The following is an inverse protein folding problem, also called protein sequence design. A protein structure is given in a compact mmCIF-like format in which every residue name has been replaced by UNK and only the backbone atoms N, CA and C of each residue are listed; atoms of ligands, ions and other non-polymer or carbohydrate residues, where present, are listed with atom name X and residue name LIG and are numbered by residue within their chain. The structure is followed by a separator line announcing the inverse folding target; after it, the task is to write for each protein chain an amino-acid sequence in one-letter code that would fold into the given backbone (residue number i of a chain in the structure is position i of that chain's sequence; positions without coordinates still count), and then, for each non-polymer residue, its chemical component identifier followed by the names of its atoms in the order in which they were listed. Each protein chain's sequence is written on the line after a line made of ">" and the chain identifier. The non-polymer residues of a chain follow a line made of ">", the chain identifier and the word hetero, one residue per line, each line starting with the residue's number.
data_IF_563427031553
#
_entry.id   IF_563427031553
#
_cell.length_a   1.000
_cell.length_b   1.000
_cell.length_c   1.000
_cell.angle_alpha   90.00
_cell.angle_beta   90.00
_cell.angle_gamma   90.00
#
_symmetry.space_group_name_H-M   'P 1'
#
loop_
_entity.id
_entity.type
_entity.pdbx_description
1 polymer ?
#
# COMPACT_ATOMS: atom_id res chain seq x y z
N UNK A 1 -31.23 -27.15 -37.73
CA UNK A 1 -31.19 -26.69 -36.29
C UNK A 1 -29.89 -27.01 -35.78
N UNK A 2 -29.39 -27.38 -35.60
CA UNK A 2 -28.11 -28.23 -34.97
C UNK A 2 -26.79 -27.01 -35.35
N UNK A 3 -26.83 -26.74 -36.53
CA UNK A 3 -26.34 -25.21 -37.18
C UNK A 3 -26.19 -24.15 -36.49
N UNK A 4 -27.83 -23.78 -36.27
CA UNK A 4 -28.40 -22.82 -35.36
C UNK A 4 -27.90 -22.68 -33.72
N UNK A 5 -28.64 -23.93 -33.34
CA UNK A 5 -28.01 -24.00 -31.69
C UNK A 5 -26.78 -24.01 -31.62
N UNK A 6 -25.44 -24.49 -32.58
CA UNK A 6 -24.02 -24.04 -32.10
C UNK A 6 -23.71 -22.66 -32.43
N UNK A 7 -24.50 -22.04 -33.32
CA UNK A 7 -23.91 -20.72 -33.37
C UNK A 7 -24.70 -19.36 -32.09
N UNK A 8 -25.42 -20.04 -31.35
CA UNK A 8 -25.31 -19.32 -30.04
C UNK A 8 -24.49 -19.92 -28.64
N UNK A 9 -24.16 -21.11 -28.75
CA UNK A 9 -23.82 -21.80 -27.80
C UNK A 9 -22.14 -21.47 -27.99
N UNK A 10 -21.94 -21.23 -28.64
CA UNK A 10 -20.28 -21.26 -28.72
C UNK A 10 -19.46 -20.62 -28.38
N UNK A 11 -20.61 -18.83 -28.67
CA UNK A 11 -20.14 -17.50 -28.14
C UNK A 11 -20.16 -17.35 -26.75
N UNK A 12 -21.34 -18.50 -26.25
CA UNK A 12 -21.55 -18.33 -24.62
C UNK A 12 -20.02 -19.06 -23.77
N UNK A 13 -19.77 -20.06 -24.56
CA UNK A 13 -19.07 -21.27 -23.72
C UNK A 13 -17.61 -20.42 -24.23
N UNK A 14 -17.47 -19.40 -24.85
CA UNK A 14 -15.91 -18.85 -25.47
C UNK A 14 -16.23 -17.50 -23.87
N UNK A 15 -17.21 -17.07 -23.93
CA UNK A 15 -17.41 -15.97 -23.03
C UNK A 15 -16.78 -16.88 -21.12
N UNK A 16 -17.73 -18.03 -21.46
CA UNK A 16 -17.69 -18.53 -20.24
C UNK A 16 -16.07 -18.60 -19.43
N UNK A 17 -15.38 -19.26 -20.23
CA UNK A 17 -13.94 -19.68 -20.51
C UNK A 17 -13.13 -18.48 -20.27
N UNK A 18 -13.30 -17.36 -21.19
CA UNK A 18 -12.63 -16.16 -21.03
C UNK A 18 -13.05 -15.73 -19.88
N UNK A 19 -14.01 -15.29 -18.73
CA UNK A 19 -14.40 -15.37 -17.13
C UNK A 19 -13.75 -16.15 -16.67
N UNK A 20 -13.62 -17.30 -16.19
CA UNK A 20 -12.76 -18.28 -15.41
C UNK A 20 -11.46 -17.92 -15.55
N UNK A 21 -10.88 -17.96 -16.92
CA UNK A 21 -9.38 -17.34 -16.92
C UNK A 21 -8.65 -15.96 -16.36
N UNK A 22 -9.89 -14.94 -16.72
CA UNK A 22 -9.82 -13.72 -16.56
C UNK A 22 -9.76 -13.59 -14.78
N UNK A 23 -10.54 -14.57 -14.38
CA UNK A 23 -10.99 -14.54 -12.80
C UNK A 23 -9.66 -15.50 -12.02
N UNK A 24 -8.91 -16.00 -12.51
CA UNK A 24 -8.22 -16.90 -12.33
C UNK A 24 -6.61 -15.75 -12.10
N UNK A 25 -6.68 -15.10 -13.05
CA UNK A 25 -5.91 -14.02 -13.01
C UNK A 25 -5.47 -12.82 -12.20
N UNK A 26 -7.06 -12.70 -11.83
CA UNK A 26 -7.54 -11.89 -10.54
C UNK A 26 -6.70 -12.21 -9.93
N UNK A 27 -6.86 -13.15 -9.32
CA UNK A 27 -6.82 -13.90 -8.26
C UNK A 27 -5.17 -14.04 -7.81
N UNK A 28 -4.25 -14.52 -9.33
CA UNK A 28 -3.05 -14.21 -8.92
C UNK A 28 -2.62 -13.00 -9.14
N UNK A 29 -2.84 -11.65 -9.59
CA UNK A 29 -2.83 -10.42 -8.96
C UNK A 29 -3.05 -10.07 -7.92
N UNK A 30 -4.29 -10.05 -7.35
CA UNK A 30 -3.78 -10.13 -6.00
C UNK A 30 -3.30 -10.84 -5.02
N UNK A 31 -2.80 -11.97 -5.02
CA UNK A 31 -2.08 -12.13 -3.63
C UNK A 31 -0.63 -11.72 -4.41
N UNK A 32 -0.45 -11.36 -4.87
CA UNK A 32 0.75 -10.77 -5.67
C UNK A 32 1.12 -9.56 -5.08
N UNK A 33 -0.23 -8.63 -4.87
CA UNK A 33 -0.45 -7.37 -4.48
C UNK A 33 -0.52 -7.16 -2.80
N UNK A 34 -0.84 -8.30 -2.51
CA UNK A 34 -1.20 -8.60 -1.09
C UNK A 34 0.32 -8.66 -0.27
N UNK A 35 1.34 -9.79 -0.86
CA UNK A 35 2.43 -9.86 -0.55
C UNK A 35 3.39 -8.48 -0.58
N UNK A 36 3.11 -7.98 -1.71
CA UNK A 36 4.13 -6.81 -1.69
C UNK A 36 3.59 -5.69 -0.55
N UNK A 37 2.24 -5.84 -0.59
CA UNK A 37 1.73 -4.60 0.44
C UNK A 37 2.12 -5.05 2.14
N UNK A 38 2.49 -5.98 2.27
CA UNK A 38 3.00 -6.86 3.45
C UNK A 38 4.14 -6.34 3.68
N UNK A 39 4.99 -6.48 2.73
CA UNK A 39 6.59 -6.39 2.66
C UNK A 39 6.60 -4.89 2.83
N UNK A 40 5.62 -3.55 2.30
CA UNK A 40 5.96 -2.22 2.23
C UNK A 40 5.36 -1.62 3.20
N UNK A 41 4.10 -2.58 4.14
CA UNK A 41 3.81 -2.18 5.62
C UNK A 41 4.90 -2.04 6.77
N UNK A 42 5.69 -3.56 6.53
CA UNK A 42 7.28 -4.27 7.36
C UNK A 42 8.46 -3.07 7.16
N UNK A 43 8.36 -2.28 5.91
CA UNK A 43 9.72 -1.95 5.43
C UNK A 43 9.01 -0.10 6.39
N UNK A 44 8.01 0.30 6.06
CA UNK A 44 7.53 1.38 6.36
C UNK A 44 7.38 1.75 7.94
N UNK A 45 7.22 0.78 8.60
CA UNK A 45 7.36 1.04 9.93
C UNK A 45 9.07 0.88 11.04
N UNK A 46 9.65 0.94 10.10
CA UNK A 46 11.12 0.70 10.65
C UNK A 46 11.85 1.43 10.04
N UNK A 47 11.63 2.47 8.83
CA UNK A 47 12.03 3.44 8.21
C UNK A 47 11.65 4.84 8.28
N UNK A 48 12.18 6.33 7.85
CA UNK A 48 12.41 7.62 7.80
C UNK A 48 10.51 7.53 7.24
N UNK A 49 9.91 8.29 8.06
CA UNK A 49 8.08 8.69 7.48
C UNK A 49 8.40 9.13 6.23
N UNK A 50 7.49 8.77 5.07
CA UNK A 50 7.71 9.05 3.81
C UNK A 50 6.84 10.41 3.48
N UNK A 51 5.78 10.71 4.88
CA UNK A 51 5.13 11.94 4.38
C UNK A 51 5.87 13.41 4.72
N UNK A 52 5.84 13.99 4.34
CA UNK A 52 6.58 15.64 4.42
C UNK A 52 6.39 16.45 5.25
N UNK A 53 5.22 16.14 5.93
CA UNK A 53 4.34 16.80 6.98
C UNK A 53 4.61 15.70 8.38
N UNK A 54 4.99 14.78 8.50
CA UNK A 54 5.17 13.84 9.65
C UNK A 54 5.38 14.64 11.27
N UNK A 55 6.72 15.73 10.79
CA UNK A 55 7.19 16.27 11.90
C UNK A 55 6.41 17.07 12.50
N UNK A 56 5.46 17.39 11.81
CA UNK A 56 4.44 18.92 12.16
C UNK A 56 3.48 18.25 12.71
N UNK A 57 2.59 17.19 11.90
CA UNK A 57 1.65 16.84 12.76
C UNK A 57 1.88 15.58 13.70
N UNK A 58 3.24 15.24 13.91
CA UNK A 58 3.11 14.19 15.26
C UNK A 58 4.57 15.34 16.13
N UNK A 59 4.59 16.56 16.24
CA UNK A 59 5.11 16.94 17.18
C UNK A 59 4.75 17.15 18.63
N UNK A 60 5.56 16.86 19.04
CA UNK A 60 5.44 16.43 20.58
C UNK A 60 5.99 17.48 21.33
N UNK A 61 5.29 18.07 22.25
CA UNK A 61 6.20 19.02 23.40
C UNK A 61 6.62 18.21 24.42
N UNK A 62 8.10 18.85 24.63
CA UNK A 62 9.17 18.32 25.50
C UNK A 62 8.48 18.38 26.93
N UNK A 63 7.80 19.10 26.99
CA UNK A 63 7.00 19.01 28.95
C UNK A 63 5.90 18.14 29.03
N UNK A 64 5.69 17.37 27.90
CA UNK A 64 5.14 15.90 28.06
C UNK A 64 5.41 14.60 27.90
N UNK A 65 6.77 14.97 27.85
CA UNK A 65 7.55 13.88 27.70
C UNK A 65 7.16 12.60 29.06
N UNK A 66 7.02 11.37 28.65
CA UNK A 66 6.77 10.33 29.66
C UNK A 66 5.18 9.85 29.36
N UNK A 67 4.51 11.11 29.20
CA UNK A 67 2.89 11.02 29.10
C UNK A 67 2.18 9.93 28.38
N UNK A 68 1.15 9.41 27.95
CA UNK A 68 0.61 8.51 27.46
C UNK A 68 0.04 9.26 25.89
N UNK A 69 0.32 8.48 25.11
CA UNK A 69 -0.34 9.29 23.82
C UNK A 69 -2.32 8.58 23.71
N UNK A 70 -2.95 9.79 23.59
CA UNK A 70 -4.09 9.79 23.30
C UNK A 70 -4.56 8.87 21.89
N UNK A 71 -4.96 7.81 21.53
CA UNK A 71 -5.42 7.47 20.34
C UNK A 71 -6.54 8.90 19.89
N UNK A 72 -6.28 8.89 18.59
CA UNK A 72 -6.54 10.17 18.05
C UNK A 72 -6.74 10.21 16.32
N UNK A 73 -7.76 9.10 15.89
CA UNK A 73 -6.97 8.82 14.24
C UNK A 73 -7.60 10.06 13.22
N UNK A 74 -8.22 11.08 13.90
CA UNK A 74 -8.12 12.58 13.34
C UNK A 74 -7.04 13.05 12.96
N UNK A 75 -5.87 12.96 14.16
CA UNK A 75 -4.32 13.31 13.92
C UNK A 75 -3.84 12.22 12.86
N UNK A 76 -3.66 12.83 11.52
CA UNK A 76 -2.90 11.91 10.63
C UNK A 76 -2.20 12.79 9.73
N UNK A 77 -1.29 11.78 9.11
CA UNK A 77 -0.31 12.37 8.04
C UNK A 77 -0.44 11.18 6.77
N UNK A 78 -0.94 11.83 5.47
CA UNK A 78 -0.69 11.79 4.19
C UNK A 78 -0.45 11.34 3.49
N UNK A 79 0.20 10.81 2.96
CA UNK A 79 0.54 11.42 1.49
C UNK A 79 0.66 10.35 0.03
N UNK A 80 0.36 10.69 -0.96
CA UNK A 80 0.30 9.49 -2.39
C UNK A 80 -0.92 9.98 -3.01
N UNK A 81 -1.64 8.88 -3.60
CA UNK A 81 -3.01 8.49 -4.29
C UNK A 81 -4.26 8.99 -3.60
N UNK A 82 -4.45 9.84 -4.37
CA UNK A 82 -5.72 10.62 -4.37
C UNK A 82 -5.87 11.32 -2.98
N UNK A 83 -4.72 12.07 -2.43
CA UNK A 83 -4.37 13.21 -1.26
C UNK A 83 -4.24 14.78 -1.75
N UNK A 84 -3.95 14.29 -2.98
CA UNK A 84 -2.82 15.71 -3.74
C UNK A 84 -1.62 16.48 -2.70
N UNK A 85 -1.34 15.20 -2.06
CA UNK A 85 0.62 14.99 -1.41
C UNK A 85 0.94 14.54 -2.05
N UNK A 86 2.26 14.86 -2.57
CA UNK A 86 3.24 14.23 -2.75
C UNK A 86 4.23 13.74 -1.36
N UNK A 87 4.38 11.94 -1.54
CA UNK A 87 5.36 11.32 -0.62
C UNK A 87 6.62 11.82 -1.23
N UNK A 88 7.70 11.60 0.04
CA UNK A 88 9.07 11.78 -0.24
C UNK A 88 9.69 11.25 -1.19
N UNK A 89 10.04 11.48 -2.62
CA UNK A 89 10.13 10.82 -3.89
C UNK A 89 11.53 9.84 -3.44
N UNK A 90 12.46 9.99 -2.56
CA UNK A 90 13.55 9.16 -2.38
C UNK A 90 13.45 7.48 -1.42
N UNK A 91 12.44 8.61 -0.61
CA UNK A 91 11.75 6.91 0.13
C UNK A 91 10.91 6.20 -0.44
N UNK A 92 9.96 6.68 -1.53
CA UNK A 92 9.09 6.10 -2.55
C UNK A 92 10.24 5.32 -3.59
N UNK A 93 10.92 5.76 -3.95
CA UNK A 93 12.04 5.08 -4.65
C UNK A 93 12.32 3.50 -4.29
N UNK A 94 12.59 3.97 -3.00
CA UNK A 94 13.14 2.94 -2.07
C UNK A 94 12.17 1.93 -1.55
N UNK A 95 11.12 2.18 -1.29
CA UNK A 95 9.71 1.28 -1.04
C UNK A 95 9.64 0.86 -2.50
N UNK A 96 9.66 1.20 -3.71
CA UNK A 96 9.34 0.31 -4.89
C UNK A 96 9.99 -0.55 -5.13
N UNK A 97 11.06 -0.27 -5.69
CA UNK A 97 12.17 -0.46 -6.44
C UNK A 97 13.95 -1.16 -5.59
N UNK A 98 13.53 -0.93 -4.44
CA UNK A 98 14.08 -1.83 -3.50
C UNK A 98 15.20 -0.93 -3.13
N UNK A 99 16.23 -1.31 -1.58
CA UNK A 99 17.71 -0.24 -1.36
C UNK A 99 19.02 -1.13 -1.92
N UNK A 100 20.02 -0.50 -2.53
CA UNK A 100 20.52 -1.20 -2.45
C UNK A 100 21.64 -0.38 -1.55
N UNK A 101 22.26 -1.41 -0.58
CA UNK A 101 22.90 -1.08 0.91
C UNK A 101 23.99 -1.98 1.08
N UNK A 102 25.33 -1.78 1.02
CA UNK A 102 26.35 -2.75 1.13
C UNK A 102 26.67 -3.64 0.29
N UNK A 103 26.06 -3.94 -1.25
CA UNK A 103 26.16 -4.40 -2.14
C UNK A 103 25.05 -5.94 -1.83
N UNK A 104 24.14 -5.81 -0.91
CA UNK A 104 22.86 -6.46 -0.65
C UNK A 104 21.49 -5.75 -1.36
N UNK A 105 21.21 -6.17 -1.74
CA UNK A 105 19.16 -5.44 -2.69
C UNK A 105 18.47 -6.12 -1.55
N UNK A 106 17.63 -5.45 -0.84
CA UNK A 106 16.35 -5.17 -0.28
C UNK A 106 15.35 -5.67 -1.43
N UNK A 107 14.52 -6.04 -1.58
CA UNK A 107 13.43 -6.22 -2.31
C UNK A 107 12.26 -5.13 -2.12
N UNK A 108 12.01 -4.66 -3.24
CA UNK A 108 10.95 -3.34 -3.21
C UNK A 108 9.83 -4.23 -3.36
N UNK A 109 8.28 -3.44 -3.45
CA UNK A 109 7.30 -3.61 -4.23
C UNK A 109 6.91 -4.04 -5.30
N UNK A 110 7.82 -3.59 -6.45
CA UNK A 110 7.87 -4.31 -7.80
C UNK A 110 8.53 -5.71 -7.87
N UNK A 111 9.05 -6.09 -6.95
CA UNK A 111 9.82 -7.32 -7.23
C UNK A 111 8.75 -8.28 -6.84
N UNK A 112 8.06 -8.08 -6.09
CA UNK A 112 6.53 -8.71 -6.28
C UNK A 112 5.51 -8.63 -6.73
N UNK A 113 4.92 -6.99 -7.09
CA UNK A 113 4.23 -6.55 -7.88
C UNK A 113 4.47 -6.02 -8.82
N UNK A 114 5.03 -6.37 -9.79
CA UNK A 114 5.40 -5.66 -10.94
C UNK A 114 4.41 -4.66 -12.08
N UNK A 115 4.84 -3.63 -12.57
CA UNK A 115 4.26 -2.20 -12.86
C UNK A 115 3.33 -1.44 -11.41
N UNK A 116 3.50 -1.68 -10.95
CA UNK A 116 3.04 -1.02 -9.02
C UNK A 116 3.93 0.37 -9.50
N UNK A 117 3.62 1.49 -8.98
CA UNK A 117 3.83 3.14 -9.64
C UNK A 117 3.42 3.47 -7.63
N UNK A 118 4.10 5.07 -7.62
CA UNK A 118 4.25 5.91 -6.93
C UNK A 118 2.88 6.41 -6.53
N UNK A 119 2.31 6.91 -7.61
CA UNK A 119 0.89 7.06 -7.84
C UNK A 119 -0.31 6.58 -7.68
N UNK A 120 0.13 4.96 -7.48
CA UNK A 120 -1.19 4.13 -6.98
C UNK A 120 -1.21 3.79 -5.70
N UNK A 121 -0.24 4.42 -4.68
CA UNK A 121 -0.06 4.21 -3.63
C UNK A 121 0.01 4.77 -2.99
N UNK A 122 -0.92 5.02 -1.50
CA UNK A 122 -1.66 6.07 -0.51
C UNK A 122 -1.12 5.44 0.77
N UNK A 123 -0.23 6.18 1.67
CA UNK A 123 0.23 6.20 2.95
C UNK A 123 -0.28 6.81 4.00
N UNK A 124 -0.83 6.58 4.95
CA UNK A 124 -1.57 7.25 6.18
C UNK A 124 -0.81 6.70 7.49
N UNK A 125 -0.19 7.86 8.08
CA UNK A 125 0.15 7.84 9.48
C UNK A 125 -0.89 8.19 10.32
N UNK A 126 -0.94 7.66 11.60
CA UNK A 126 -2.50 7.51 12.38
C UNK A 126 -1.70 7.57 13.79
N UNK A 127 -2.13 8.21 14.73
CA UNK A 127 -2.10 7.99 16.22
C UNK A 127 -3.09 6.97 16.64
N UNK A 128 -2.32 6.05 17.19
CA UNK A 128 -3.00 5.05 17.74
C UNK A 128 -3.43 4.68 19.35
N UNK A 129 -2.77 5.72 19.76
CA UNK A 129 -2.52 5.77 21.61
C UNK A 129 -1.98 4.81 21.92
N UNK A 130 -0.94 4.75 21.36
CA UNK A 130 0.08 3.54 21.87
C UNK A 130 1.66 4.20 22.06
N UNK A 131 2.76 3.89 23.00
CA UNK A 131 3.43 4.30 23.66
C UNK A 131 4.04 5.65 24.25
N UNK A 132 4.46 6.57 24.17
CA UNK A 132 4.94 7.68 25.31
C UNK A 132 5.34 8.89 24.60
N UNK A 133 5.07 9.61 24.83
CA UNK A 133 5.53 11.28 23.85
C UNK A 133 7.20 11.39 25.15
N UNK A 134 8.02 12.06 23.62
CA UNK A 134 9.27 12.02 24.10
C UNK A 134 10.18 10.76 23.97
N UNK A 135 9.30 9.73 23.13
CA UNK A 135 10.00 8.24 22.78
C UNK A 135 11.78 8.37 22.32
N UNK A 136 12.76 8.12 22.47
CA UNK A 136 14.15 8.31 21.56
C UNK A 136 13.71 7.68 19.88
N UNK A 137 12.59 6.66 19.68
CA UNK A 137 12.39 6.05 18.25
C UNK A 137 11.59 6.93 17.69
N UNK A 138 11.14 7.84 18.41
CA UNK A 138 9.52 8.87 17.96
C UNK A 138 8.34 8.61 18.09
N UNK A 139 7.38 8.92 17.91
CA UNK A 139 5.88 8.40 18.01
C UNK A 139 5.82 7.14 17.45
N UNK A 140 4.35 6.07 18.55
CA UNK A 140 4.09 4.97 18.13
C UNK A 140 3.14 5.48 17.15
N UNK A 141 3.22 5.34 15.84
CA UNK A 141 1.87 5.30 15.02
C UNK A 141 1.16 3.98 13.83
N UNK A 142 0.19 4.04 14.18
CA UNK A 142 -0.18 3.09 12.85
C UNK A 142 -0.20 3.85 11.54
N UNK A 143 0.51 3.03 10.92
CA UNK A 143 1.16 2.84 9.74
C UNK A 143 0.35 2.23 8.98
N UNK A 144 -0.48 3.05 7.57
CA UNK A 144 -1.31 2.36 7.02
C UNK A 144 -1.04 2.25 5.57
N UNK A 145 -1.15 1.62 4.63
CA UNK A 145 -0.88 1.37 3.31
C UNK A 145 -2.34 1.43 2.14
N UNK A 146 -2.00 2.04 1.59
CA UNK A 146 -3.33 1.44 0.28
C UNK A 146 -2.85 1.44 -1.15
N UNK A 147 -3.62 0.49 -1.49
CA UNK A 147 -3.28 0.40 -2.75
C UNK A 147 -4.54 1.07 -4.04
N UNK A 148 -4.48 2.10 -4.78
CA UNK A 148 -5.81 2.29 -5.67
C UNK A 148 -6.07 1.22 -6.62
N UNK A 149 -7.28 1.39 -6.95
CA UNK A 149 -8.17 0.26 -7.84
C UNK A 149 -7.36 0.48 -9.28
N UNK A 150 -6.77 1.15 -10.17
CA UNK A 150 -5.99 1.38 -11.07
C UNK A 150 -4.84 0.28 -11.11
N UNK A 151 -3.91 -0.04 -9.81
CA UNK A 151 -2.89 -1.24 -9.90
C UNK A 151 -2.99 -2.21 -9.94
N UNK A 152 -4.58 -2.95 -9.98
CA UNK A 152 -5.03 -3.94 -10.86
C UNK A 152 -5.51 -3.61 -11.95
N UNK A 153 -4.95 -4.64 -12.59
CA UNK A 153 -6.49 -4.21 -14.58
C UNK A 153 -6.77 -5.70 -14.70
N UNK A 154 -7.98 -5.55 -14.88
CA UNK A 154 -9.51 -6.14 -15.13
C UNK A 154 -9.48 -5.76 -16.76
N UNK A 155 -9.30 -6.50 -17.87
CA UNK A 155 -9.34 -6.09 -18.95
C UNK A 155 -10.86 -6.13 -19.31
N UNK A 156 -11.85 -7.28 -18.80
CA UNK A 156 -12.67 -7.36 -19.34
C UNK A 156 -13.91 -7.35 -17.97
N UNK A 157 -13.85 -8.12 -16.93
CA UNK A 157 -14.58 -8.25 -15.77
C UNK A 157 -14.84 -6.75 -15.33
N UNK A 158 -13.38 -6.16 -15.32
CA UNK A 158 -13.24 -5.08 -14.22
C UNK A 158 -14.51 -3.19 -15.08
N UNK A 159 -14.15 -3.84 -16.51
CA UNK A 159 -14.94 -2.73 -17.29
C UNK A 159 -16.53 -3.44 -17.32
N UNK A 160 -16.40 -4.66 -17.11
CA UNK A 160 -18.45 -5.15 -16.85
C UNK A 160 -18.37 -4.93 -15.70
N UNK A 161 -17.66 -4.85 -14.70
CA UNK A 161 -18.42 -4.49 -13.14
C UNK A 161 -18.32 -3.38 -12.63
N UNK A 162 -17.68 -2.45 -13.83
CA UNK A 162 -17.93 -1.01 -13.54
C UNK A 162 -19.02 -0.45 -14.10
N UNK A 163 -19.44 -0.90 -15.57
CA UNK A 163 -20.17 -0.83 -15.98
C UNK A 163 -21.66 -0.87 -15.43
N UNK A 164 -21.79 -1.47 -14.41
CA UNK A 164 -22.96 -2.16 -13.18
C UNK A 164 -22.81 -1.17 -12.04
N UNK A 165 -21.88 -0.46 -12.00
CA UNK A 165 -21.84 0.18 -10.38
C UNK A 165 -21.00 -0.27 -9.56
N UNK A 166 -20.69 -1.49 -9.87
CA UNK A 166 -19.39 -2.37 -8.71
C UNK A 166 -18.27 -2.18 -8.97
N UNK A 167 -17.27 -1.37 -7.95
CA UNK A 167 -16.60 -1.18 -7.41
C UNK A 167 -15.59 -2.09 -6.48
N UNK A 168 -13.98 -2.58 -6.59
CA UNK A 168 -13.11 -3.06 -5.88
C UNK A 168 -12.86 -2.20 -4.84
N UNK A 169 -12.88 -2.43 -3.69
CA UNK A 169 -12.67 -2.15 -2.42
C UNK A 169 -10.86 -1.46 -2.62
N UNK A 170 -10.39 -0.50 -2.09
CA UNK A 170 -9.35 -0.43 -2.09
C UNK A 170 -8.28 -1.52 -1.57
N UNK A 171 -7.47 -2.04 -1.25
CA UNK A 171 -6.61 -3.20 -0.33
C UNK A 171 -5.61 -2.37 0.19
N UNK A 172 -6.15 -3.02 1.73
CA UNK A 172 -5.55 -1.99 2.73
C UNK A 172 -4.76 -2.86 3.78
N UNK A 173 -3.46 -2.82 4.10
CA UNK A 173 -2.89 -2.83 5.33
C UNK A 173 -2.09 -2.29 6.38
N UNK A 174 -2.40 -2.61 7.49
CA UNK A 174 -1.79 -1.81 8.29
C UNK A 174 -0.53 -2.49 9.46
N UNK A 175 -0.01 -1.35 10.09
CA UNK A 175 0.96 -2.29 10.95
C UNK A 175 1.09 -0.80 12.07
N UNK A 176 1.61 -1.26 13.08
CA UNK A 176 2.21 -0.02 14.16
C UNK A 176 3.73 -0.33 14.04
N UNK A 177 4.18 1.23 14.04
CA UNK A 177 5.78 1.47 14.17
C UNK A 177 6.68 1.02 15.12
N UNK A 178 7.38 0.94 14.96
CA UNK A 178 8.47 0.99 16.43
C UNK A 178 9.38 1.67 16.30
N UNK A 179 10.23 1.28 15.48
CA UNK A 179 11.50 2.80 14.97
C UNK A 179 11.23 3.16 13.87
N UNK A 180 10.74 4.84 13.47
CA UNK A 180 10.79 5.46 12.62
C UNK A 180 12.12 5.88 12.14
N UNK A 181 13.45 5.05 12.26
CA UNK A 181 14.78 6.04 11.71
C UNK A 181 15.18 4.49 10.51
N UNK A 182 15.71 5.27 10.03
CA UNK A 182 16.81 4.83 8.92
C UNK A 182 18.18 5.09 9.79
N UNK A 183 18.91 3.69 9.17
CA UNK A 183 20.49 3.82 10.08
C UNK A 183 21.21 4.64 9.02
N UNK A 184 21.53 5.73 8.94
CA UNK A 184 22.53 6.35 8.47
C UNK A 184 24.15 5.96 8.09
N UNK A 185 24.41 4.52 8.88
CA UNK A 185 25.17 4.21 8.14
C UNK A 185 25.40 2.51 8.56
N UNK A 186 25.97 1.56 8.92
CA UNK A 186 25.88 -0.03 9.37
C UNK A 186 25.09 -0.36 10.25
N UNK A 187 24.24 -0.48 10.39
CA UNK A 187 23.15 -0.80 11.62
C UNK A 187 24.21 -2.22 12.39
N UNK A 188 25.13 -1.57 13.67
CA UNK A 188 25.97 -2.39 14.04
C UNK A 188 24.78 -2.99 15.20
#
# INVERSE_FOLDING_TARGET
>A
VALTEGLIVFPIMVLAISLCVEFGYMMYQWNLAAKAMQLGVRKLVVSEPVTPDFNTVFAFDDTQSGQLIDADASVQSTCGAGTGIACDAAMMTRLISGNLTGGQRWPGLANYFPGITAGQIRIIYELSGLGYQGRPGGPVVTVRMEIGRDAIDFPVIGRLLESIGIAFPPFTVTATSEDLRSCPGPCS
#
